data_IF_867211562779
#
_entry.id   IF_867211562779
#
_cell.length_a   1.000
_cell.length_b   1.000
_cell.length_c   1.000
_cell.angle_alpha   90.00
_cell.angle_beta   90.00
_cell.angle_gamma   90.00
#
_symmetry.space_group_name_H-M   'P 1'
#
loop_
_entity.id
_entity.type
_entity.pdbx_description
1 polymer ?
#
# COMPACT_ATOMS: atom_id res chain seq x y z
N UNK A 1 15.97 -32.60 -7.92
CA UNK A 1 15.66 -31.37 -8.00
C UNK A 1 15.11 -31.17 -6.96
N UNK A 2 16.16 -29.75 -6.24
CA UNK A 2 15.74 -28.86 -5.58
C UNK A 2 14.47 -27.87 -5.93
N UNK A 3 13.25 -27.92 -5.52
CA UNK A 3 12.61 -26.12 -6.56
C UNK A 3 13.28 -25.09 -5.33
N UNK A 4 13.61 -24.66 -6.04
CA UNK A 4 14.37 -23.91 -5.28
C UNK A 4 13.13 -22.52 -5.05
N UNK A 5 12.75 -22.14 -3.94
CA UNK A 5 11.71 -20.99 -3.61
C UNK A 5 12.73 -19.54 -4.37
N UNK A 6 12.37 -19.09 -4.89
CA UNK A 6 12.31 -17.60 -5.07
C UNK A 6 12.13 -17.02 -4.74
N UNK A 7 12.39 -16.75 -3.38
CA UNK A 7 12.15 -15.41 -2.54
C UNK A 7 11.42 -14.65 -3.33
N UNK A 8 10.13 -14.08 -3.58
CA UNK A 8 10.47 -12.85 -4.31
C UNK A 8 10.90 -11.42 -3.59
N UNK A 9 11.63 -10.59 -4.47
CA UNK A 9 11.72 -9.57 -3.75
C UNK A 9 10.79 -8.74 -3.42
N UNK A 10 10.37 -8.75 -2.27
CA UNK A 10 9.32 -7.88 -2.13
C UNK A 10 10.00 -6.44 -1.75
N UNK A 11 10.05 -5.50 -2.76
CA UNK A 11 10.85 -4.33 -2.43
C UNK A 11 9.47 -3.35 -0.97
N UNK A 12 8.42 -3.54 -1.09
CA UNK A 12 7.52 -2.64 -0.53
C UNK A 12 7.28 -3.42 0.69
N UNK A 13 7.20 -2.85 1.93
CA UNK A 13 5.85 -3.11 3.01
C UNK A 13 4.82 -2.26 3.17
N UNK A 14 4.15 -3.07 3.55
CA UNK A 14 2.64 -2.04 4.42
C UNK A 14 2.82 -1.45 5.47
N UNK A 15 3.26 0.00 5.78
CA UNK A 15 3.64 0.52 7.03
C UNK A 15 2.61 0.46 8.08
N UNK A 16 1.65 -0.97 8.32
CA UNK A 16 0.39 -1.18 9.31
C UNK A 16 0.57 -2.54 9.30
N UNK A 17 0.88 -3.02 8.77
CA UNK A 17 1.09 -4.73 8.69
C UNK A 17 2.15 -5.06 8.22
N UNK A 18 2.57 -6.20 8.27
CA UNK A 18 3.45 -7.66 7.64
C UNK A 18 3.70 -7.90 6.60
N UNK A 19 2.38 -7.30 5.63
CA UNK A 19 2.35 -7.90 4.44
C UNK A 19 3.60 -7.01 3.61
N UNK A 20 4.20 -7.66 2.43
CA UNK A 20 5.24 -7.72 1.90
C UNK A 20 4.65 -7.34 0.24
N UNK A 21 4.93 -6.44 -0.58
CA UNK A 21 4.20 -6.81 -2.03
C UNK A 21 5.59 -6.10 -3.19
N UNK A 22 5.82 -6.65 -4.11
CA UNK A 22 6.60 -6.37 -5.11
C UNK A 22 6.41 -5.04 -6.08
N UNK A 23 5.69 -4.18 -5.57
CA UNK A 23 4.84 -2.95 -6.09
C UNK A 23 4.43 -1.87 -5.11
N UNK A 24 5.02 -0.94 -5.51
CA UNK A 24 4.82 0.43 -4.26
C UNK A 24 3.24 0.57 -4.83
N UNK A 25 2.63 0.28 -6.12
CA UNK A 25 1.29 0.23 -6.12
C UNK A 25 -0.10 -0.64 -6.06
N UNK A 26 0.61 -1.93 -5.37
CA UNK A 26 0.18 -2.80 -4.71
C UNK A 26 -0.01 -2.72 -3.41
N UNK A 27 0.80 -1.84 -2.38
CA UNK A 27 1.14 -1.64 -1.29
C UNK A 27 -0.12 -0.42 -1.32
N UNK A 28 -0.17 0.14 -2.13
CA UNK A 28 -1.01 1.82 -2.14
C UNK A 28 -3.03 0.78 -2.11
N UNK A 29 -2.83 0.07 -3.35
CA UNK A 29 -3.87 -0.55 -3.27
C UNK A 29 -4.80 -1.46 -1.93
N UNK A 30 -3.19 -2.03 -1.47
CA UNK A 30 -3.78 -3.31 -0.82
C UNK A 30 -4.07 -2.04 0.76
N UNK A 31 -3.55 -0.85 1.32
CA UNK A 31 -3.66 0.51 2.09
C UNK A 31 -5.42 0.67 1.92
N UNK A 32 -5.35 0.87 0.14
CA UNK A 32 -6.99 1.69 0.00
C UNK A 32 -7.79 0.57 0.40
N UNK A 33 -8.11 -0.21 0.34
CA UNK A 33 -8.83 -2.00 0.04
C UNK A 33 -9.50 -2.34 1.37
N UNK A 34 -7.68 -1.94 2.84
CA UNK A 34 -8.35 -2.48 3.97
C UNK A 34 -8.69 -1.50 4.68
N UNK A 35 -9.59 -2.35 5.63
CA UNK A 35 -10.46 -1.50 6.15
C UNK A 35 -10.25 -2.40 7.86
N UNK A 36 -9.48 -2.06 8.56
CA UNK A 36 -8.88 -2.63 9.59
C UNK A 36 -8.55 -1.15 10.27
N UNK A 37 -8.79 -1.11 11.58
CA UNK A 37 -9.16 0.63 12.53
C UNK A 37 -7.56 1.46 12.24
N UNK A 38 -6.23 0.52 12.19
CA UNK A 38 -5.13 0.87 11.78
C UNK A 38 -4.79 1.73 10.68
N UNK A 39 -5.42 0.92 9.18
CA UNK A 39 -5.82 1.23 7.87
C UNK A 39 -6.20 2.36 7.72
N UNK A 40 -7.36 2.52 8.26
CA UNK A 40 -8.54 3.69 8.32
C UNK A 40 -7.87 5.06 8.77
N UNK A 41 -7.38 5.02 10.08
CA UNK A 41 -6.80 5.78 10.66
C UNK A 41 -5.89 6.72 10.06
N UNK A 42 -4.65 5.56 9.72
CA UNK A 42 -3.94 6.06 8.58
C UNK A 42 -4.17 7.08 7.55
N UNK A 43 -5.04 6.38 7.06
CA UNK A 43 -6.09 7.13 4.94
C UNK A 43 -6.80 8.32 5.74
N UNK A 44 -7.26 8.48 6.74
CA UNK A 44 -8.05 9.77 7.47
C UNK A 44 -6.39 10.59 7.94
N UNK A 45 -5.44 10.32 8.22
CA UNK A 45 -4.41 10.95 8.82
C UNK A 45 -3.85 11.71 7.65
N UNK A 46 -3.43 10.83 6.22
CA UNK A 46 -3.25 11.60 4.97
C UNK A 46 -4.62 12.01 4.22
N UNK A 47 -5.56 12.49 5.42
CA UNK A 47 -7.04 13.40 3.99
C UNK A 47 -6.71 12.51 2.51
N UNK A 48 -7.40 10.71 3.05
CA UNK A 48 -7.32 10.08 1.70
C UNK A 48 -8.65 9.05 1.97
N UNK A 49 -9.94 9.71 1.22
CA UNK A 49 -11.22 9.25 1.13
C UNK A 49 -10.68 8.07 0.71
N UNK A 50 -11.53 6.97 1.40
CA UNK A 50 -11.49 5.23 1.62
C UNK A 50 -12.39 4.62 0.55
N UNK A 51 -13.55 5.65 0.89
CA UNK A 51 -15.11 5.12 0.51
C UNK A 51 -15.63 5.48 -0.80
N UNK A 52 -14.51 5.70 -1.38
CA UNK A 52 -15.10 7.33 -2.82
C UNK A 52 -15.49 5.60 -3.69
N UNK A 53 -17.02 5.82 -4.10
CA UNK A 53 -17.91 4.79 -5.39
C UNK A 53 -17.19 4.89 -6.75
N UNK A 54 -16.42 6.57 -6.75
CA UNK A 54 -16.27 6.79 -8.01
C UNK A 54 -14.74 6.11 -8.55
N UNK A 55 -14.60 5.29 -9.85
CA UNK A 55 -13.41 4.93 -10.29
C UNK A 55 -11.95 5.99 -10.21
N UNK A 56 -12.59 7.16 -11.01
CA UNK A 56 -11.32 7.42 -11.11
C UNK A 56 -10.61 8.17 -9.93
N UNK A 57 -11.52 8.96 -8.79
CA UNK A 57 -10.94 9.41 -7.59
C UNK A 57 -10.26 7.83 -6.77
N UNK A 58 -11.13 7.03 -6.87
CA UNK A 58 -10.00 5.63 -6.73
C UNK A 58 -8.79 5.51 -6.59
N UNK A 59 -8.46 5.53 -7.90
CA UNK A 59 -7.44 5.76 -8.63
C UNK A 59 -6.67 6.64 -8.30
N UNK A 60 -6.60 8.29 -7.76
CA UNK A 60 -6.02 8.79 -7.60
C UNK A 60 -5.84 9.12 -6.05
N UNK A 61 -6.43 8.25 -5.30
CA UNK A 61 -6.21 8.34 -3.53
C UNK A 61 -5.19 6.79 -4.01
N UNK A 62 -5.08 5.73 -4.51
CA UNK A 62 -4.43 4.66 -4.84
C UNK A 62 -2.62 5.66 -5.30
N UNK A 63 -3.27 6.36 -6.03
CA UNK A 63 -1.85 7.26 -6.42
C UNK A 63 -0.79 7.81 -5.54
N UNK A 64 -2.19 8.79 -4.76
CA UNK A 64 -1.56 9.54 -3.15
C UNK A 64 -1.28 8.89 -2.42
N UNK A 65 -1.82 7.48 -2.36
CA UNK A 65 -1.37 6.53 -1.21
C UNK A 65 0.19 6.02 -1.68
N UNK A 66 0.22 5.53 -2.81
CA UNK A 66 1.56 5.62 -3.84
C UNK A 66 2.62 6.48 -3.01
N UNK A 67 2.49 7.81 -3.57
CA UNK A 67 2.97 9.03 -3.44
C UNK A 67 3.93 9.45 -1.87
N UNK A 68 2.74 8.92 -1.03
CA UNK A 68 2.75 8.78 0.45
C UNK A 68 3.90 7.70 1.16
N UNK A 69 3.59 6.57 0.53
CA UNK A 69 4.55 5.61 0.87
C UNK A 69 5.98 5.33 0.33
N UNK A 70 6.01 6.28 -1.19
CA UNK A 70 7.29 6.21 -2.36
C UNK A 70 8.28 7.22 -1.60
N UNK A 71 7.21 8.45 -1.17
CA UNK A 71 8.43 9.57 -1.01
C UNK A 71 8.30 9.74 0.67
N UNK A 72 7.96 8.59 1.40
CA UNK A 72 8.46 8.47 2.65
C UNK A 72 9.60 7.42 3.11
N UNK A 73 10.86 8.02 2.00
CA UNK A 73 12.17 7.47 1.55
C UNK A 73 12.77 6.59 2.66
N UNK A 74 12.42 6.06 4.47
CA UNK A 74 12.38 5.19 5.52
C UNK A 74 11.88 3.78 4.90
N UNK A 75 11.60 3.66 3.89
CA UNK A 75 11.12 1.87 3.90
C UNK A 75 10.75 1.18 2.55
N UNK A 76 12.36 1.41 1.97
CA UNK A 76 13.39 0.98 0.69
C UNK A 76 13.58 -0.02 1.88
N UNK A 77 13.13 -1.40 1.87
CA UNK A 77 13.91 -2.58 2.58
C UNK A 77 15.32 -3.28 1.50
#
# INVERSE_FOLDING_TARGET
>A
MAKKHVVPDFVFRCPICDLRFRKSRAVAQHLFMKRDREHIEWLKKNSIDYNEKNEAKKREAILKIKNVVEGSSLFRV
#
